data_IF_065293903595
#
_entry.id   IF_065293903595
#
_cell.length_a   1.000
_cell.length_b   1.000
_cell.length_c   1.000
_cell.angle_alpha   90.00
_cell.angle_beta   90.00
_cell.angle_gamma   90.00
#
_symmetry.space_group_name_H-M   'P 1'
#
loop_
_entity.id
_entity.type
_entity.pdbx_description
1 polymer ?
#
# COMPACT_ATOMS: atom_id res chain seq x y z
N UNK A 1 -3.38 15.51 -12.77
CA UNK A 1 -2.37 16.06 -11.93
C UNK A 1 -2.74 14.98 -10.59
N UNK A 2 -2.06 13.72 -10.76
CA UNK A 2 -2.69 12.83 -9.58
C UNK A 2 -1.61 12.87 -8.67
N UNK A 3 -2.74 13.44 -7.29
CA UNK A 3 -1.65 13.94 -6.17
C UNK A 3 -0.94 13.24 -5.48
N UNK A 4 0.15 13.12 -4.77
CA UNK A 4 1.19 12.58 -3.96
C UNK A 4 -0.02 12.25 -3.51
N UNK A 5 -0.45 10.83 -3.33
CA UNK A 5 -0.45 10.21 -2.46
C UNK A 5 0.14 9.23 -1.10
N UNK A 6 0.18 9.11 0.20
CA UNK A 6 0.72 8.41 0.83
C UNK A 6 -0.07 7.78 1.61
N UNK A 7 0.24 6.43 2.18
CA UNK A 7 0.47 5.49 2.49
C UNK A 7 0.79 5.51 3.91
N UNK A 8 -0.39 5.73 5.03
CA UNK A 8 -0.42 5.69 6.85
C UNK A 8 -0.34 4.75 7.32
N UNK A 9 0.07 4.27 8.40
CA UNK A 9 0.44 3.29 9.26
C UNK A 9 -1.21 3.90 9.43
N UNK A 10 -1.88 2.37 9.83
CA UNK A 10 -3.90 2.83 10.77
C UNK A 10 -3.95 2.84 11.81
N UNK A 11 -2.61 2.38 12.68
CA UNK A 11 -2.36 2.93 14.06
C UNK A 11 -1.79 3.68 14.69
N UNK A 12 -0.34 4.17 13.98
CA UNK A 12 0.32 5.51 13.92
C UNK A 12 0.07 6.91 13.72
N UNK A 13 -1.12 6.31 12.47
CA UNK A 13 -1.65 7.97 11.23
C UNK A 13 -0.09 8.24 10.83
N UNK A 14 1.02 7.38 10.99
CA UNK A 14 2.28 8.15 9.84
C UNK A 14 2.80 7.84 8.34
N UNK A 15 2.80 8.50 8.15
CA UNK A 15 3.38 8.13 6.86
C UNK A 15 4.48 7.09 6.25
N UNK A 16 3.96 5.96 5.80
CA UNK A 16 5.21 4.81 5.68
C UNK A 16 5.42 4.38 4.28
N UNK A 17 4.83 5.09 3.36
CA UNK A 17 4.88 5.38 1.68
C UNK A 17 4.55 6.22 1.39
N UNK A 18 4.72 7.12 0.43
CA UNK A 18 4.66 7.77 -0.98
C UNK A 18 4.08 6.91 -2.10
N UNK A 19 3.24 7.49 -3.10
CA UNK A 19 2.88 6.97 -4.63
C UNK A 19 3.12 8.29 -5.30
N UNK A 20 3.95 7.51 -6.13
CA UNK A 20 4.73 7.95 -7.49
C UNK A 20 3.90 7.22 -8.62
N UNK A 21 3.27 7.73 -9.41
CA UNK A 21 2.77 6.94 -10.25
C UNK A 21 2.20 5.47 -10.16
N UNK A 22 2.81 4.19 -10.24
CA UNK A 22 1.63 3.37 -9.97
C UNK A 22 2.82 2.68 -8.87
N UNK A 23 3.67 3.13 -8.35
CA UNK A 23 4.65 2.55 -7.39
C UNK A 23 4.60 3.21 -6.28
N UNK A 24 4.75 2.45 -5.60
CA UNK A 24 4.64 2.79 -3.38
C UNK A 24 6.20 3.24 -2.86
N UNK A 25 6.94 4.12 -2.25
CA UNK A 25 8.12 4.15 -1.99
C UNK A 25 8.29 4.82 -0.58
N UNK A 26 8.78 3.86 0.56
CA UNK A 26 9.17 4.02 1.74
C UNK A 26 9.57 5.67 1.59
N UNK A 27 9.27 5.97 3.16
CA UNK A 27 9.48 7.45 3.30
C UNK A 27 10.80 7.87 3.58
N UNK A 28 11.61 6.63 3.81
CA UNK A 28 13.23 6.71 4.38
C UNK A 28 13.45 6.28 3.24
N UNK A 29 13.67 5.54 1.98
CA UNK A 29 14.00 4.88 0.79
C UNK A 29 14.10 5.43 -0.55
N UNK A 30 14.83 5.44 -1.22
CA UNK A 30 15.17 5.89 -3.15
C UNK A 30 13.89 4.45 -4.01
N UNK A 31 13.97 3.34 -3.20
CA UNK A 31 13.80 2.47 -4.07
C UNK A 31 11.89 2.31 -4.33
N UNK A 32 11.62 1.62 -5.13
CA UNK A 32 9.78 1.21 -5.12
C UNK A 32 10.27 -0.18 -4.12
N UNK A 33 9.14 -0.13 -2.97
CA UNK A 33 8.94 -1.47 -2.51
C UNK A 33 7.70 -2.13 -3.27
N UNK A 34 6.72 -1.54 -3.44
CA UNK A 34 5.23 -2.02 -4.60
C UNK A 34 4.88 -1.55 -5.25
N UNK A 35 4.37 -1.76 -6.25
CA UNK A 35 3.26 -1.20 -7.69
C UNK A 35 1.84 -1.76 -6.88
N UNK A 36 1.21 -0.76 -7.36
CA UNK A 36 -0.31 -0.39 -7.52
C UNK A 36 -1.30 -0.74 -8.64
N UNK A 37 -1.98 -1.90 -8.58
CA UNK A 37 -2.71 -2.15 -9.96
C UNK A 37 -3.86 -2.59 -9.58
N UNK A 38 -4.98 -1.77 -9.74
CA UNK A 38 -6.19 -1.63 -9.63
C UNK A 38 -6.69 -1.69 -8.12
N UNK A 39 -7.27 -3.16 -7.18
CA UNK A 39 -7.30 -2.57 -6.50
C UNK A 39 -6.33 -3.31 -4.84
N UNK A 40 -5.52 -3.96 -5.46
CA UNK A 40 -4.06 -4.72 -5.28
C UNK A 40 -2.32 -4.15 -4.90
N UNK A 41 -2.04 -4.61 -4.49
CA UNK A 41 -0.72 -3.45 -4.28
C UNK A 41 -0.21 -5.19 -4.49
N UNK A 42 1.25 -5.27 -5.05
CA UNK A 42 1.73 -6.01 -4.89
C UNK A 42 3.66 -5.99 -4.54
N UNK A 43 4.15 -6.99 -4.22
CA UNK A 43 5.65 -6.42 -3.20
C UNK A 43 6.22 -6.98 -4.98
N UNK A 44 7.23 -5.87 -4.93
CA UNK A 44 8.23 -6.12 -6.51
C UNK A 44 9.20 -7.31 -6.25
N UNK A 45 9.08 -7.84 -4.78
CA UNK A 45 10.43 -8.44 -4.69
C UNK A 45 9.91 -9.53 -5.18
N UNK A 46 8.68 -10.38 -4.64
CA UNK A 46 7.76 -11.28 -4.68
C UNK A 46 7.44 -11.72 -5.82
N UNK A 47 6.63 -10.57 -6.38
CA UNK A 47 5.89 -10.82 -7.28
C UNK A 47 4.38 -11.19 -7.19
N UNK A 48 3.91 -11.30 -5.39
CA UNK A 48 2.94 -11.84 -4.96
C UNK A 48 1.97 -10.05 -4.29
N UNK A 49 0.69 -10.73 -4.29
CA UNK A 49 -0.58 -9.49 -3.72
C UNK A 49 0.41 -9.65 -2.16
N UNK A 50 0.62 -8.60 -2.11
CA UNK A 50 1.17 -8.01 -0.21
C UNK A 50 -0.31 -7.22 0.05
N UNK A 51 -1.49 -6.51 -0.78
CA UNK A 51 -2.28 -6.15 0.26
C UNK A 51 -3.45 -5.83 -0.83
N UNK A 52 -4.88 -5.69 -0.34
CA UNK A 52 -6.08 -5.32 -1.12
C UNK A 52 -6.30 -3.62 -0.55
N UNK A 53 -6.55 -3.01 -1.25
CA UNK A 53 -7.40 -1.36 -1.54
C UNK A 53 -8.82 -1.70 -1.34
N UNK A 54 -9.34 -1.34 -0.37
CA UNK A 54 -11.11 -0.65 -0.29
C UNK A 54 -11.30 0.61 0.19
N UNK A 55 -12.06 1.35 -0.85
CA UNK A 55 -11.35 2.60 -1.12
C UNK A 55 -10.14 3.65 -0.81
N UNK A 56 -10.42 4.05 0.50
CA UNK A 56 -9.04 4.46 1.14
C UNK A 56 -8.28 3.47 1.87
N UNK A 57 -8.90 2.53 2.48
CA UNK A 57 -8.23 1.29 3.81
C UNK A 57 -7.83 0.03 2.85
N UNK A 58 -7.02 -0.02 2.97
CA UNK A 58 -5.29 -1.00 2.86
C UNK A 58 -5.19 -2.52 4.00
N UNK A 59 -5.81 -3.55 3.31
CA UNK A 59 -5.43 -4.65 4.09
C UNK A 59 -4.86 -5.45 3.68
N UNK A 60 -3.96 -6.42 4.95
CA UNK A 60 -2.88 -7.21 4.48
C UNK A 60 -3.41 -8.68 3.73
N UNK A 61 -2.38 -8.91 2.24
CA UNK A 61 -3.40 -10.18 1.79
C UNK A 61 -2.57 -11.50 2.86
N UNK A 62 -2.59 -12.18 3.37
CA UNK A 62 -2.79 -13.58 4.46
C UNK A 62 -2.05 -14.31 3.61
N UNK A 63 -3.03 -14.73 2.07
CA UNK A 63 -2.70 -15.75 1.49
C UNK A 63 -4.17 -16.24 1.12
N UNK A 64 -4.16 -16.99 0.07
CA UNK A 64 -5.36 -18.18 -0.28
C UNK A 64 -6.82 -17.25 -0.33
N UNK A 65 -6.68 -16.11 -0.59
CA UNK A 65 -7.52 -14.91 -0.75
C UNK A 65 -8.46 -14.72 0.61
N UNK A 66 -7.21 -15.00 1.67
CA UNK A 66 -7.44 -14.21 3.13
C UNK A 66 -7.13 -12.78 3.03
N UNK A 67 -7.60 -11.91 4.01
CA UNK A 67 -7.21 -10.62 4.13
C UNK A 67 -7.31 -10.35 6.08
N UNK A 68 -6.35 -9.58 6.24
CA UNK A 68 -6.79 -8.63 8.06
C UNK A 68 -7.76 -8.58 7.92
N UNK A 69 -8.32 -8.81 9.52
CA UNK A 69 -9.49 -8.36 9.75
C UNK A 69 -10.10 -6.96 9.95
N UNK A 70 -8.64 -6.56 9.75
CA UNK A 70 -9.05 -4.35 10.24
C UNK A 70 -7.87 -4.20 8.92
N UNK A 71 -7.65 -3.00 8.39
CA UNK A 71 -6.76 -2.41 7.82
C UNK A 71 -5.58 -2.00 8.51
N UNK A 72 -4.47 -2.37 8.17
CA UNK A 72 -3.21 -2.24 8.15
C UNK A 72 -2.71 -0.65 7.60
N UNK A 73 -3.00 -0.43 6.70
CA UNK A 73 -2.98 0.97 6.18
C UNK A 73 -3.87 1.65 5.74
N UNK A 74 -3.71 3.27 5.16
CA UNK A 74 -4.46 3.76 4.27
C UNK A 74 -4.42 4.52 3.80
N UNK A 75 -4.63 4.88 2.47
CA UNK A 75 -4.52 5.82 1.67
C UNK A 75 -4.62 7.30 1.93
N UNK A 76 -4.08 7.89 2.20
CA UNK A 76 -4.28 9.73 2.46
C UNK A 76 -3.75 11.14 1.47
N UNK A 77 -3.77 11.93 1.43
CA UNK A 77 -3.11 13.47 1.24
C UNK A 77 -2.59 14.08 1.87
#
# INVERSE_FOLDING_TARGET
>A
MSGERYLFDAKSHKAIMYQAGDHLYPIAGNKAEHWVSGDYIFCLNTQKISFWILGNDVYGHLGSGELTREPIYYFGS
#
